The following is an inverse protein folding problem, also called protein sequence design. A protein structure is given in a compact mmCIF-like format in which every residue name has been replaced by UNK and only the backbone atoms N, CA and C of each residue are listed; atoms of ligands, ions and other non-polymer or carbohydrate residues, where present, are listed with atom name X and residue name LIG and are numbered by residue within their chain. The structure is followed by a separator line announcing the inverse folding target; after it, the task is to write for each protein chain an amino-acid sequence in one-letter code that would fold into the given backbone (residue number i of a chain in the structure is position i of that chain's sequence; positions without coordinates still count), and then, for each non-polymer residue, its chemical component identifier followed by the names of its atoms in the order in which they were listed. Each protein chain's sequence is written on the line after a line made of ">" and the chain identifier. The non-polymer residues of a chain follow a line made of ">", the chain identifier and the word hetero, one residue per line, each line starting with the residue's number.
data_IF_677245089691
#
_entry.id   IF_677245089691
#
_cell.length_a   1.000
_cell.length_b   1.000
_cell.length_c   1.000
_cell.angle_alpha   90.00
_cell.angle_beta   90.00
_cell.angle_gamma   90.00
#
_symmetry.space_group_name_H-M   'P 1'
#
loop_
_entity.id
_entity.type
_entity.pdbx_description
1 polymer ?
#
# COMPACT_ATOMS: atom_id res chain seq x y z
N UNK A 1 3.40 -16.49 11.85
CA UNK A 1 5.36 -16.04 11.44
C UNK A 1 5.47 -16.18 9.84
N UNK A 2 5.63 -14.95 9.39
CA UNK A 2 6.25 -14.22 10.05
C UNK A 2 5.61 -12.58 8.80
N UNK A 3 4.93 -11.67 9.94
CA UNK A 3 6.84 -10.52 10.42
C UNK A 3 6.89 -9.99 9.27
N UNK A 4 6.66 -8.78 8.59
CA UNK A 4 7.58 -7.64 8.42
C UNK A 4 6.64 -6.57 8.72
N UNK A 5 6.69 -6.44 9.67
CA UNK A 5 6.49 -5.08 9.71
C UNK A 5 7.74 -4.45 9.65
N UNK A 6 7.46 -3.04 9.23
CA UNK A 6 8.34 -1.53 9.58
C UNK A 6 8.53 -0.72 8.33
N UNK A 7 8.63 0.65 8.17
CA UNK A 7 9.13 1.25 8.11
C UNK A 7 7.90 2.18 6.64
N UNK A 8 7.21 2.79 6.84
CA UNK A 8 7.20 4.60 7.11
C UNK A 8 5.54 4.23 7.37
N UNK A 9 5.18 4.72 8.44
CA UNK A 9 4.13 5.85 9.75
C UNK A 9 4.39 7.48 9.08
N UNK A 10 4.84 7.44 7.87
CA UNK A 10 4.74 9.01 7.87
C UNK A 10 3.25 8.88 8.03
N UNK A 11 3.35 9.70 9.30
CA UNK A 11 1.53 10.32 10.08
C UNK A 11 1.55 11.30 8.70
N UNK A 12 1.10 11.01 7.36
CA UNK A 12 0.33 12.09 6.72
C UNK A 12 -0.90 12.63 7.57
N UNK A 13 -0.76 13.75 8.25
CA UNK A 13 -1.84 14.34 8.26
C UNK A 13 -2.73 15.22 6.87
N UNK A 14 -3.79 14.36 6.80
CA UNK A 14 -4.60 15.43 5.67
C UNK A 14 -4.54 16.57 5.74
N UNK A 15 -4.74 17.41 4.82
CA UNK A 15 -5.26 19.10 5.02
C UNK A 15 -6.18 19.23 5.78
N UNK A 16 -6.80 18.57 6.01
CA UNK A 16 -8.26 18.66 6.52
C UNK A 16 -7.95 18.04 7.85
N UNK A 17 -7.31 17.50 9.33
CA UNK A 17 -6.62 17.49 10.15
C UNK A 17 -5.93 18.56 10.74
N UNK A 18 -5.32 18.80 9.76
CA UNK A 18 -4.33 20.00 10.50
C UNK A 18 -5.34 21.82 11.33
N UNK A 19 -6.23 21.90 10.72
CA UNK A 19 -7.02 22.58 10.87
C UNK A 19 -8.21 22.41 12.35
N UNK A 20 -7.82 21.03 13.00
CA UNK A 20 -8.00 20.92 14.25
C UNK A 20 -7.34 20.94 15.81
N UNK A 21 -5.99 20.85 14.61
CA UNK A 21 -4.64 20.95 15.69
C UNK A 21 -4.22 22.49 15.61
N UNK A 22 -4.48 23.63 16.90
CA UNK A 22 -4.21 24.92 16.71
C UNK A 22 -2.67 24.92 17.05
N UNK A 23 -1.81 24.08 16.59
CA UNK A 23 -0.27 23.82 16.93
C UNK A 23 0.18 23.04 15.63
N UNK A 24 1.02 24.15 15.41
CA UNK A 24 2.11 23.78 13.98
C UNK A 24 2.49 22.62 14.04
N UNK A 25 2.42 21.58 12.80
CA UNK A 25 3.54 20.98 12.37
C UNK A 25 5.06 21.08 12.77
N UNK A 26 5.88 19.98 13.67
CA UNK A 26 6.56 20.19 13.96
C UNK A 26 7.77 19.14 13.91
N UNK A 27 9.11 19.23 14.08
CA UNK A 27 10.19 18.72 14.39
C UNK A 27 10.97 18.64 15.25
N UNK A 28 11.78 17.39 15.66
CA UNK A 28 12.67 17.22 17.22
C UNK A 28 13.89 17.60 16.80
N UNK A 29 14.53 19.00 17.21
CA UNK A 29 15.34 19.63 17.02
C UNK A 29 16.38 19.19 18.76
N UNK A 30 17.51 18.51 18.08
CA UNK A 30 18.63 17.66 18.97
C UNK A 30 18.67 19.10 19.92
N UNK A 31 19.35 19.79 19.29
CA UNK A 31 19.81 22.02 20.06
C UNK A 31 18.49 22.43 20.30
N UNK A 32 17.52 22.25 20.10
CA UNK A 32 16.41 22.91 20.69
C UNK A 32 15.30 21.73 20.91
N UNK A 33 15.15 21.47 22.13
CA UNK A 33 14.05 20.50 22.70
C UNK A 33 14.02 20.49 24.07
N UNK A 34 12.83 19.76 24.51
CA UNK A 34 12.34 19.91 25.74
C UNK A 34 11.39 20.90 26.40
N UNK A 35 11.45 20.98 28.28
CA UNK A 35 10.47 22.51 28.09
C UNK A 35 11.74 23.44 28.70
N UNK A 36 10.95 24.30 28.75
CA UNK A 36 11.16 25.85 28.99
C UNK A 36 10.57 26.10 30.18
N UNK A 37 12.02 25.41 30.44
CA UNK A 37 11.73 26.20 32.59
C UNK A 37 12.20 27.29 33.24
N UNK A 38 12.86 27.96 31.76
CA UNK A 38 14.02 28.94 32.25
C UNK A 38 13.09 30.83 32.02
N UNK A 39 11.97 30.68 31.14
CA UNK A 39 11.19 31.56 31.02
C UNK A 39 9.94 31.38 31.51
N UNK A 40 9.16 32.08 32.33
CA UNK A 40 7.71 31.88 32.83
C UNK A 40 6.33 32.13 31.36
N UNK A 41 6.69 31.10 30.30
CA UNK A 41 5.91 30.89 29.63
C UNK A 41 5.03 29.26 29.44
N UNK A 42 4.30 29.70 30.72
CA UNK A 42 3.65 27.82 31.06
C UNK A 42 2.04 28.37 29.83
N UNK A 43 1.83 27.34 29.72
CA UNK A 43 0.35 27.00 29.00
C UNK A 43 -0.73 27.31 29.89
N UNK A 44 -1.27 28.80 29.82
CA UNK A 44 -2.01 29.35 30.68
C UNK A 44 -3.25 28.11 30.79
N UNK A 45 -3.93 27.63 30.00
CA UNK A 45 -4.55 26.19 30.20
C UNK A 45 -4.54 25.46 31.37
N UNK A 46 -2.86 24.89 31.68
CA UNK A 46 -2.76 23.56 32.02
C UNK A 46 -1.81 23.89 32.99
N UNK A 47 -1.34 25.14 33.50
CA UNK A 47 0.24 25.72 34.37
C UNK A 47 0.77 24.48 34.19
N UNK A 48 1.37 24.31 33.29
CA UNK A 48 2.92 23.35 32.89
C UNK A 48 3.79 23.99 31.94
N UNK A 49 4.89 24.10 31.76
CA UNK A 49 5.90 24.22 31.51
C UNK A 49 5.56 23.79 30.07
N UNK A 50 5.98 24.96 28.90
CA UNK A 50 5.86 24.61 27.67
C UNK A 50 6.82 24.24 27.09
N UNK A 51 6.70 23.06 25.70
CA UNK A 51 7.51 22.25 24.88
C UNK A 51 8.31 23.29 23.91
N UNK A 52 10.09 22.89 24.08
CA UNK A 52 10.56 23.98 22.72
C UNK A 52 10.21 22.83 21.36
N UNK A 53 9.89 23.12 20.22
CA UNK A 53 9.38 22.72 19.09
C UNK A 53 9.59 23.80 17.99
N UNK A 54 10.79 22.99 16.81
CA UNK A 54 10.65 23.50 15.63
C UNK A 54 9.59 23.23 14.82
N UNK A 55 9.07 24.46 14.15
CA UNK A 55 7.98 24.29 12.91
C UNK A 55 8.26 23.57 11.83
N UNK A 56 7.74 22.75 10.93
CA UNK A 56 7.56 22.04 9.93
C UNK A 56 6.78 22.23 8.65
N UNK A 57 6.42 23.34 8.47
CA UNK A 57 5.04 23.91 8.22
C UNK A 57 4.68 24.66 8.03
N UNK A 58 4.50 24.78 6.25
CA UNK A 58 4.42 26.33 5.25
C UNK A 58 5.73 27.00 6.02
N UNK A 59 5.33 28.41 5.47
CA UNK A 59 6.06 29.79 5.69
C UNK A 59 6.75 29.43 6.80
N UNK A 60 6.87 28.90 8.05
CA UNK A 60 7.34 29.10 9.18
C UNK A 60 7.99 28.39 9.80
N UNK A 61 8.70 26.82 8.56
CA UNK A 61 9.72 26.19 8.56
C UNK A 61 10.42 26.51 9.27
N UNK A 62 11.64 25.79 10.21
CA UNK A 62 12.33 26.02 11.13
C UNK A 62 12.51 27.14 11.93
N UNK A 63 11.27 27.85 12.56
CA UNK A 63 11.11 28.68 13.45
C UNK A 63 10.87 28.58 14.48
N UNK A 64 11.37 28.07 15.99
CA UNK A 64 11.60 28.05 16.55
C UNK A 64 9.94 28.46 17.76
N UNK A 65 9.13 27.63 18.28
CA UNK A 65 8.36 27.95 19.29
C UNK A 65 8.06 27.02 20.51
N UNK A 66 6.77 27.79 21.34
CA UNK A 66 7.00 27.29 22.61
C UNK A 66 5.37 26.67 22.64
N UNK A 67 5.36 25.45 23.48
CA UNK A 67 3.78 24.71 22.79
C UNK A 67 3.23 23.75 24.35
N UNK A 68 1.80 23.44 23.87
CA UNK A 68 1.07 22.67 25.43
C UNK A 68 2.05 21.52 25.26
N UNK A 69 2.85 20.94 26.19
CA UNK A 69 3.29 19.99 26.26
C UNK A 69 2.55 18.36 26.97
N UNK A 70 1.50 19.34 26.84
CA UNK A 70 0.41 17.49 26.74
C UNK A 70 -0.01 16.72 25.92
N UNK A 71 -0.05 15.91 25.16
CA UNK A 71 -0.16 15.17 24.35
C UNK A 71 -1.36 15.36 23.36
N UNK A 72 -1.16 15.11 22.00
CA UNK A 72 -2.14 15.30 20.99
C UNK A 72 -3.28 14.43 21.55
N UNK A 73 -4.69 15.81 20.99
CA UNK A 73 -6.00 15.32 21.64
C UNK A 73 -6.37 16.02 22.94
N UNK A 74 -5.47 16.47 23.68
CA UNK A 74 -5.62 17.02 25.26
C UNK A 74 -4.76 17.81 24.98
N UNK A 75 -3.98 18.67 24.30
CA UNK A 75 -3.27 19.98 23.85
C UNK A 75 -4.19 20.81 23.88
N UNK A 76 -4.11 22.56 24.37
CA UNK A 76 -4.58 23.58 24.94
C UNK A 76 -4.52 24.28 23.90
N UNK A 77 -4.00 24.06 22.70
CA UNK A 77 -3.44 24.65 21.19
C UNK A 77 -2.87 26.14 21.38
N UNK A 78 -2.01 26.39 22.90
CA UNK A 78 -1.16 27.40 22.83
C UNK A 78 0.52 26.98 21.91
N UNK A 79 0.68 28.30 21.71
CA UNK A 79 2.01 28.47 20.83
C UNK A 79 2.12 29.71 20.88
N UNK A 80 3.14 29.77 21.22
CA UNK A 80 4.23 31.50 21.62
C UNK A 80 5.48 31.05 20.35
N UNK A 81 5.69 32.43 19.25
CA UNK A 81 6.88 32.17 18.75
C UNK A 81 8.08 32.58 19.18
N UNK A 82 9.32 32.36 19.38
CA UNK A 82 10.56 32.48 20.17
C UNK A 82 11.30 33.29 18.69
N UNK A 83 11.35 32.69 17.55
CA UNK A 83 12.09 33.37 16.63
C UNK A 83 11.01 34.56 15.46
N UNK A 84 11.48 35.33 15.24
CA UNK A 84 10.64 36.31 14.59
C UNK A 84 10.59 35.74 13.04
N UNK A 85 9.27 36.50 12.09
CA UNK A 85 8.85 35.69 11.39
C UNK A 85 10.22 35.97 10.18
N UNK A 86 10.09 35.22 9.03
CA UNK A 86 11.26 35.53 8.47
C UNK A 86 11.06 36.09 7.23
N UNK A 87 12.06 37.36 7.01
CA UNK A 87 12.02 38.14 5.29
C UNK A 87 11.36 37.93 4.46
N UNK A 88 10.13 38.85 3.84
CA UNK A 88 9.92 38.48 2.83
C UNK A 88 10.41 37.27 1.29
N UNK A 89 11.04 37.40 1.16
CA UNK A 89 12.05 36.52 0.53
C UNK A 89 12.51 35.21 0.91
N UNK A 90 12.52 34.75 1.75
CA UNK A 90 12.25 33.65 2.45
C UNK A 90 11.15 33.09 2.80
N UNK A 91 10.49 33.52 3.25
CA UNK A 91 8.96 32.91 3.05
C UNK A 91 8.30 32.53 2.00
N UNK A 92 8.81 33.79 0.87
CA UNK A 92 8.40 33.61 -0.93
C UNK A 92 9.07 31.98 -1.50
N UNK A 93 10.26 31.54 -0.48
CA UNK A 93 11.60 30.46 -0.78
C UNK A 93 10.52 29.26 -0.26
N UNK A 94 10.46 29.40 0.96
CA UNK A 94 9.61 28.38 1.56
C UNK A 94 8.17 27.70 1.18
N UNK A 95 7.03 29.14 0.64
CA UNK A 95 5.96 28.40 -0.05
C UNK A 95 6.81 27.98 -1.16
N UNK A 96 7.41 28.43 -1.85
CA UNK A 96 7.74 27.59 -3.12
C UNK A 96 7.89 26.64 -2.61
N UNK A 97 8.96 25.81 -2.21
CA UNK A 97 9.57 24.82 -1.39
C UNK A 97 8.25 23.77 -1.17
N UNK A 98 7.42 24.66 -0.83
CA UNK A 98 6.32 23.70 -0.49
C UNK A 98 5.25 23.26 -1.18
N UNK A 99 5.17 24.19 -1.49
CA UNK A 99 4.21 24.14 -3.18
C UNK A 99 4.95 22.72 -3.94
N UNK A 100 5.88 22.84 -4.72
CA UNK A 100 6.61 21.81 -5.18
C UNK A 100 6.71 20.26 -4.59
N UNK A 101 7.10 20.33 -3.03
CA UNK A 101 6.61 19.32 -1.98
C UNK A 101 5.06 18.75 -2.32
N UNK A 102 4.41 18.88 -1.75
CA UNK A 102 2.93 19.17 -2.66
C UNK A 102 2.05 18.57 -3.84
N UNK A 103 2.94 19.26 -4.87
CA UNK A 103 2.61 19.07 -6.23
C UNK A 103 3.32 17.38 -6.45
N UNK A 104 4.49 17.34 -6.06
CA UNK A 104 5.48 16.16 -6.19
C UNK A 104 4.49 14.95 -5.36
N UNK A 105 4.37 15.26 -4.13
CA UNK A 105 3.17 14.00 -3.71
C UNK A 105 2.23 13.48 -4.32
N UNK A 106 1.14 14.55 -4.20
CA UNK A 106 0.14 14.43 -5.36
C UNK A 106 0.34 13.84 -6.63
N UNK A 107 1.45 14.34 -7.13
CA UNK A 107 2.26 13.04 -8.95
C UNK A 107 2.38 12.03 -8.62
N UNK A 108 2.84 11.74 -7.24
CA UNK A 108 3.40 9.97 -7.03
C UNK A 108 1.95 9.34 -6.19
N UNK A 109 1.09 10.22 -5.81
CA UNK A 109 0.08 9.77 -5.09
C UNK A 109 -1.34 9.20 -6.62
N UNK A 110 -1.21 10.14 -7.44
CA UNK A 110 -1.85 9.54 -8.79
C UNK A 110 -1.00 8.50 -9.49
N UNK A 111 -0.30 7.96 -9.22
CA UNK A 111 1.04 7.28 -10.24
C UNK A 111 1.42 5.94 -9.47
N UNK A 112 0.97 5.93 -8.15
CA UNK A 112 0.48 4.73 -7.76
C UNK A 112 -1.32 4.22 -8.23
N UNK A 113 -1.99 5.01 -8.45
CA UNK A 113 -4.08 5.00 -8.12
C UNK A 113 -3.56 4.63 -9.79
N UNK A 114 -2.61 5.13 -10.51
CA UNK A 114 -2.95 4.41 -12.00
C UNK A 114 -2.14 2.91 -11.77
N UNK A 115 -1.20 2.44 -11.52
CA UNK A 115 -0.06 1.62 -11.01
C UNK A 115 -1.56 0.61 -10.50
N UNK A 116 -2.32 1.01 -9.51
CA UNK A 116 -3.16 -0.21 -8.95
C UNK A 116 -4.27 -0.57 -9.86
N UNK A 117 -4.58 0.31 -10.60
CA UNK A 117 -6.50 0.24 -11.49
C UNK A 117 -5.55 -0.93 -12.53
N UNK A 118 -4.24 -0.28 -13.21
CA UNK A 118 -3.22 -1.52 -14.16
C UNK A 118 -3.37 -3.13 -13.69
N UNK A 119 -2.67 -2.81 -12.46
CA UNK A 119 -2.83 -4.50 -11.69
C UNK A 119 -3.54 -5.38 -11.44
N UNK A 120 -4.75 -4.46 -10.91
CA UNK A 120 -6.40 -5.10 -11.00
C UNK A 120 -6.99 -5.43 -12.34
N UNK A 121 -6.70 -4.81 -13.50
CA UNK A 121 -7.18 -5.21 -14.39
C UNK A 121 -6.14 -6.28 -14.64
N UNK A 122 -4.98 -6.23 -14.94
CA UNK A 122 -4.27 -7.44 -15.11
C UNK A 122 -4.14 -8.59 -14.09
N UNK A 123 -4.50 -8.56 -13.06
CA UNK A 123 -4.66 -9.68 -12.42
C UNK A 123 -6.58 -10.24 -12.58
N UNK A 124 -7.06 -9.43 -13.23
CA UNK A 124 -8.57 -9.93 -13.93
C UNK A 124 -8.80 -10.56 -15.06
N UNK A 125 -7.47 -10.02 -15.97
CA UNK A 125 -7.33 -11.20 -17.31
C UNK A 125 -6.07 -12.21 -16.78
N UNK A 126 -5.42 -12.16 -15.73
CA UNK A 126 -4.85 -13.56 -15.35
C UNK A 126 -5.49 -14.36 -14.66
N UNK A 127 -6.96 -14.08 -14.31
CA UNK A 127 -7.62 -14.92 -13.71
C UNK A 127 -8.00 -15.66 -14.72
N UNK A 128 -8.83 -14.82 -15.63
CA UNK A 128 -9.73 -15.23 -16.66
C UNK A 128 -8.87 -16.34 -17.44
N UNK A 129 -7.34 -15.82 -18.14
CA UNK A 129 -6.76 -16.92 -18.68
C UNK A 129 -6.36 -18.40 -17.57
N UNK A 130 -6.03 -18.53 -16.57
CA UNK A 130 -5.79 -19.53 -16.06
C UNK A 130 -7.25 -20.77 -15.64
N UNK A 131 -8.33 -19.96 -15.49
CA UNK A 131 -9.82 -20.52 -15.53
C UNK A 131 -9.70 -21.39 -16.95
N UNK A 132 -9.18 -20.44 -18.11
CA UNK A 132 -9.58 -21.04 -19.54
C UNK A 132 -8.49 -22.38 -19.60
N UNK A 133 -7.12 -22.14 -18.91
CA UNK A 133 -6.38 -23.10 -19.16
C UNK A 133 -6.71 -24.24 -18.15
N UNK A 134 -6.79 -23.88 -17.21
CA UNK A 134 -7.55 -25.28 -16.41
C UNK A 134 -8.47 -25.81 -17.42
N UNK A 135 -9.56 -25.38 -17.88
CA UNK A 135 -10.44 -26.37 -18.61
C UNK A 135 -9.82 -26.92 -20.08
N UNK A 136 -9.19 -26.44 -20.79
CA UNK A 136 -8.50 -27.47 -21.68
C UNK A 136 -7.36 -28.35 -21.22
N UNK A 137 -7.07 -28.31 -20.26
CA UNK A 137 -6.19 -29.40 -19.50
C UNK A 137 -7.17 -30.29 -19.00
N UNK A 138 -8.76 -30.03 -18.81
CA UNK A 138 -9.67 -30.56 -18.02
C UNK A 138 -9.93 -31.70 -19.98
N UNK A 139 -10.66 -30.71 -20.86
CA UNK A 139 -10.75 -31.09 -21.96
C UNK A 139 -9.97 -31.91 -22.45
N UNK A 140 -8.29 -31.89 -22.53
CA UNK A 140 -7.55 -32.86 -23.13
C UNK A 140 -7.58 -34.08 -22.01
N UNK A 141 -7.75 -33.87 -20.91
CA UNK A 141 -7.84 -35.54 -20.30
C UNK A 141 -9.02 -36.05 -20.73
N UNK A 142 -9.93 -35.49 -20.84
CA UNK A 142 -11.38 -35.98 -21.48
C UNK A 142 -11.36 -37.01 -22.53
N UNK A 143 -10.51 -35.98 -23.27
CA UNK A 143 -10.21 -36.84 -24.71
C UNK A 143 -9.17 -38.02 -24.76
N UNK A 144 -8.54 -37.70 -23.82
CA UNK A 144 -7.33 -38.71 -23.88
C UNK A 144 -8.21 -39.94 -23.16
N UNK A 145 -9.03 -40.00 -22.14
CA UNK A 145 -9.54 -41.32 -21.77
C UNK A 145 -10.97 -42.18 -22.86
N UNK A 146 -11.17 -41.20 -23.58
CA UNK A 146 -12.19 -41.73 -24.25
C UNK A 146 -11.52 -42.62 -25.93
N UNK A 147 -9.84 -41.48 -26.07
CA UNK A 147 -9.29 -42.61 -26.54
C UNK A 147 -8.69 -43.59 -25.81
N UNK A 148 -8.76 -43.80 -25.06
CA UNK A 148 -7.93 -45.19 -24.50
C UNK A 148 -9.21 -46.04 -24.32
N UNK A 149 -10.58 -45.58 -23.99
CA UNK A 149 -11.59 -46.29 -24.38
C UNK A 149 -11.77 -47.20 -25.33
N UNK A 150 -11.98 -46.37 -26.64
CA UNK A 150 -11.77 -46.68 -28.18
C UNK A 150 -10.53 -48.31 -28.54
N UNK A 151 -9.36 -47.64 -28.06
CA UNK A 151 -8.22 -48.46 -27.85
C UNK A 151 -8.99 -49.87 -27.18
N UNK A 152 -9.21 -49.91 -26.17
CA UNK A 152 -9.64 -51.57 -25.55
C UNK A 152 -10.55 -51.85 -26.17
N UNK A 153 -11.76 -51.39 -26.78
CA UNK A 153 -12.87 -51.68 -28.21
C UNK A 153 -12.72 -52.22 -29.07
N UNK A 154 -11.77 -52.00 -29.54
CA UNK A 154 -11.05 -52.36 -30.73
C UNK A 154 -10.27 -53.92 -30.57
N UNK A 155 -9.38 -53.37 -29.30
CA UNK A 155 -8.83 -54.80 -29.06
C UNK A 155 -9.53 -55.92 -28.58
N UNK A 156 -10.76 -56.17 -28.09
CA UNK A 156 -11.92 -56.35 -27.81
C UNK A 156 -12.67 -57.22 -28.68
N UNK A 157 -12.92 -56.68 -30.13
CA UNK A 157 -13.37 -56.24 -31.55
C UNK A 157 -12.19 -57.24 -32.10
N UNK A 158 -11.14 -57.15 -31.85
CA UNK A 158 -10.45 -57.81 -32.57
C UNK A 158 -10.14 -59.49 -32.36
N UNK A 159 -9.90 -59.31 -31.47
CA UNK A 159 -10.23 -60.93 -30.28
C UNK A 159 -10.73 -61.40 -30.68
N UNK A 160 -12.38 -60.82 -30.75
CA UNK A 160 -13.44 -61.59 -30.80
C UNK A 160 -13.70 -61.99 -32.45
N UNK A 161 -13.39 -61.60 -33.37
CA UNK A 161 -12.91 -62.00 -35.08
C UNK A 161 -12.00 -62.62 -35.20
N UNK A 162 -10.49 -62.56 -34.50
CA UNK A 162 -9.53 -63.82 -34.28
C UNK A 162 -10.07 -65.29 -33.68
N UNK A 163 -10.60 -65.28 -32.67
CA UNK A 163 -11.59 -66.44 -32.05
C UNK A 163 -12.27 -67.09 -33.26
N UNK A 164 -13.50 -66.44 -33.72
CA UNK A 164 -14.04 -66.75 -34.91
C UNK A 164 -13.81 -67.14 -35.96
N UNK A 165 -12.63 -66.79 -36.17
CA UNK A 165 -12.22 -66.92 -37.60
C UNK A 165 -10.78 -68.47 -37.49
N UNK A 166 -10.39 -68.46 -35.66
CA UNK A 166 -9.69 -70.45 -35.70
C UNK A 166 -10.51 -71.64 -35.16
N UNK A 167 -12.07 -70.93 -34.76
CA UNK A 167 -13.20 -71.70 -35.11
C UNK A 167 -14.12 -72.44 -36.18
N UNK A 168 -14.02 -71.52 -37.23
CA UNK A 168 -14.23 -71.41 -38.45
C UNK A 168 -13.25 -72.36 -39.49
N UNK A 169 -11.83 -72.38 -38.94
CA UNK A 169 -10.82 -73.32 -39.61
C UNK A 169 -11.10 -74.79 -38.68
N UNK A 170 -11.10 -74.61 -37.45
CA UNK A 170 -11.17 -75.73 -37.63
C UNK A 170 -12.48 -76.69 -37.63
N UNK A 171 -13.96 -76.09 -38.30
CA UNK A 171 -14.88 -76.89 -38.61
C UNK A 171 -14.43 -77.38 -40.28
N UNK A 172 -13.52 -76.72 -41.10
CA UNK A 172 -13.51 -76.97 -42.04
C UNK A 172 -12.80 -78.03 -42.61
N UNK A 173 -11.82 -78.19 -41.37
CA UNK A 173 -10.65 -79.38 -41.98
C UNK A 173 -11.14 -80.62 -40.91
N UNK A 174 -12.33 -81.00 -41.19
CA UNK A 174 -12.93 -82.15 -40.32
C UNK A 174 -13.33 -82.64 -41.98
#
# INVERSE_FOLDING_TARGET
>A
SSSTDSLNEVLICPLSLCELLQVPFSLEDPDYKGLELDVMSPCEKHGMASERLVAFEGTDTGRRFLACAQPAGSNCGFVEWVDHQWPPTMQNALLKLWAMVEDAKTARVNDNLESSFTIHHLTEEKNKLDANYDKLVQDVHELMNFQEDKVVDFRHLQSAITYQQEVRKELIDD
#
